data_IF_991030466168
#
_entry.id   IF_991030466168
#
_cell.length_a   1.000
_cell.length_b   1.000
_cell.length_c   1.000
_cell.angle_alpha   90.00
_cell.angle_beta   90.00
_cell.angle_gamma   90.00
#
_symmetry.space_group_name_H-M   'P 1'
#
loop_
_entity.id
_entity.type
_entity.pdbx_description
1 polymer ?
#
# COMPACT_ATOMS: atom_id res chain seq x y z
N UNK A 1 44.31 -49.70 11.14
CA UNK A 1 43.26 -49.33 10.11
C UNK A 1 41.81 -48.99 10.56
N UNK A 2 42.47 -48.79 11.93
CA UNK A 2 40.93 -48.24 12.59
C UNK A 2 40.53 -46.69 13.24
N UNK A 3 41.81 -46.33 12.99
CA UNK A 3 42.18 -44.51 13.24
C UNK A 3 41.94 -43.80 11.73
N UNK A 4 42.24 -44.44 10.83
CA UNK A 4 42.11 -43.25 9.33
C UNK A 4 40.45 -43.36 9.27
N UNK A 5 39.57 -44.66 9.14
CA UNK A 5 37.87 -44.32 9.50
C UNK A 5 37.46 -43.26 10.21
N UNK A 6 38.07 -43.07 11.42
CA UNK A 6 37.31 -42.42 12.39
C UNK A 6 37.97 -40.83 12.09
N UNK A 7 39.26 -40.87 11.38
CA UNK A 7 39.50 -39.18 10.58
C UNK A 7 38.49 -38.48 9.63
N UNK A 8 38.63 -39.59 8.90
CA UNK A 8 38.28 -39.45 7.60
C UNK A 8 36.58 -39.02 7.65
N UNK A 9 35.99 -39.75 8.64
CA UNK A 9 34.31 -39.04 8.66
C UNK A 9 33.92 -37.84 9.75
N UNK A 10 35.20 -37.46 10.47
CA UNK A 10 35.12 -36.08 11.22
C UNK A 10 35.18 -34.92 9.71
N UNK A 11 36.10 -35.62 8.91
CA UNK A 11 36.23 -34.29 8.40
C UNK A 11 35.57 -34.15 6.84
N UNK A 12 34.37 -35.21 6.55
CA UNK A 12 33.62 -35.49 6.05
C UNK A 12 32.14 -34.48 6.49
N UNK A 13 32.24 -34.15 8.24
CA UNK A 13 30.58 -33.81 8.79
C UNK A 13 31.11 -32.70 8.56
N UNK A 14 32.86 -32.07 8.65
CA UNK A 14 33.27 -30.43 9.20
C UNK A 14 32.42 -30.15 7.27
N UNK A 15 32.97 -30.54 6.36
CA UNK A 15 32.73 -30.16 4.96
C UNK A 15 31.45 -30.15 4.62
N UNK A 16 30.57 -30.88 5.29
CA UNK A 16 29.13 -30.79 5.17
C UNK A 16 28.31 -29.89 6.20
N UNK A 17 29.20 -29.19 7.26
CA UNK A 17 28.29 -28.21 8.14
C UNK A 17 29.26 -26.95 7.60
N UNK A 18 29.97 -26.99 7.41
CA UNK A 18 30.74 -25.73 6.13
C UNK A 18 29.77 -25.32 4.92
N UNK A 19 29.98 -26.25 4.26
CA UNK A 19 28.76 -26.30 3.12
C UNK A 19 27.28 -25.60 3.57
N UNK A 20 26.52 -26.40 4.59
CA UNK A 20 25.35 -26.07 4.93
C UNK A 20 25.54 -24.29 5.52
N UNK A 21 26.68 -24.46 5.84
CA UNK A 21 26.34 -22.73 6.40
C UNK A 21 26.73 -22.01 5.53
N UNK A 22 27.46 -22.02 4.50
CA UNK A 22 28.08 -21.57 3.45
C UNK A 22 26.34 -20.88 2.16
N UNK A 23 25.81 -22.18 2.17
CA UNK A 23 24.85 -22.10 1.15
C UNK A 23 23.21 -20.98 1.76
N UNK A 24 23.48 -21.66 3.29
CA UNK A 24 22.59 -20.40 4.41
C UNK A 24 23.06 -18.59 3.58
N UNK A 25 24.54 -18.65 4.20
CA UNK A 25 24.84 -17.20 4.03
C UNK A 25 24.73 -16.92 2.82
N UNK A 26 25.26 -17.64 1.43
CA UNK A 26 24.78 -16.87 0.11
C UNK A 26 23.41 -16.93 -0.09
N UNK A 27 22.53 -17.71 0.72
CA UNK A 27 20.82 -17.07 0.66
C UNK A 27 20.69 -16.35 1.31
N UNK A 28 21.30 -15.83 2.22
CA UNK A 28 21.22 -14.57 3.01
C UNK A 28 21.60 -13.61 2.24
N UNK A 29 23.15 -13.90 1.40
CA UNK A 29 23.66 -12.72 0.95
C UNK A 29 22.93 -12.45 -0.88
N UNK A 30 21.96 -13.32 -0.88
CA UNK A 30 21.08 -13.32 -2.28
C UNK A 30 19.60 -12.55 -1.97
N UNK A 31 19.22 -12.65 -0.77
CA UNK A 31 17.83 -12.28 -0.20
C UNK A 31 18.44 -10.70 -0.08
N UNK A 32 19.54 -10.49 0.83
CA UNK A 32 20.02 -8.94 0.79
C UNK A 32 20.06 -8.33 -0.64
N UNK A 33 21.16 -8.72 -1.24
CA UNK A 33 20.88 -8.00 -2.50
C UNK A 33 20.03 -7.84 -3.63
N UNK A 34 19.10 -8.82 -3.22
CA UNK A 34 17.52 -9.28 -4.40
C UNK A 34 16.73 -7.57 -3.15
N UNK A 35 16.76 -7.40 -1.95
CA UNK A 35 16.56 -6.67 -1.01
C UNK A 35 16.93 -5.51 -1.31
N UNK A 36 18.38 -4.92 -1.80
CA UNK A 36 19.27 -3.92 -2.02
C UNK A 36 18.50 -3.57 -3.57
N UNK A 37 18.73 -4.55 -4.60
CA UNK A 37 17.96 -4.10 -6.01
C UNK A 37 16.46 -3.80 -5.97
N UNK A 38 15.67 -4.24 -5.30
CA UNK A 38 14.42 -3.88 -4.67
C UNK A 38 14.02 -2.53 -4.40
N UNK A 39 15.01 -2.24 -3.37
CA UNK A 39 15.55 -1.04 -2.30
C UNK A 39 15.64 0.52 -3.45
N UNK A 40 16.88 -0.19 -4.31
CA UNK A 40 17.32 0.74 -5.59
C UNK A 40 15.93 0.62 -6.88
N UNK A 41 15.37 0.06 -7.19
CA UNK A 41 14.30 0.07 -8.15
C UNK A 41 13.09 1.20 -7.74
N UNK A 42 12.79 0.83 -6.54
CA UNK A 42 11.56 1.86 -5.49
C UNK A 42 12.44 3.21 -5.06
N UNK A 43 13.42 3.29 -5.22
CA UNK A 43 14.36 4.79 -4.55
C UNK A 43 14.10 5.21 -6.62
N UNK A 44 14.40 4.66 -7.42
CA UNK A 44 14.31 5.25 -9.06
C UNK A 44 13.28 5.37 -9.33
N UNK A 45 12.28 4.52 -8.86
CA UNK A 45 10.63 4.93 -9.33
C UNK A 45 10.21 6.09 -8.18
N UNK A 46 10.13 6.30 -7.74
CA UNK A 46 10.30 7.10 -6.55
C UNK A 46 10.81 8.41 -7.14
N UNK A 47 11.83 8.47 -7.55
CA UNK A 47 12.59 9.84 -7.98
C UNK A 47 12.14 10.15 -9.11
N UNK A 48 11.74 9.64 -10.15
CA UNK A 48 10.66 9.52 -11.23
C UNK A 48 9.81 10.02 -11.39
N UNK A 49 8.87 9.98 -10.40
CA UNK A 49 7.61 10.04 -10.00
C UNK A 49 7.53 11.84 -9.75
N UNK A 50 8.93 11.91 -8.54
CA UNK A 50 8.57 12.93 -7.93
C UNK A 50 9.37 14.28 -9.40
N UNK A 51 10.32 13.68 -9.94
CA UNK A 51 10.82 14.32 -11.09
C UNK A 51 9.99 14.95 -11.92
N UNK A 52 8.94 14.53 -12.42
CA UNK A 52 7.72 14.13 -13.35
C UNK A 52 7.03 15.79 -12.64
N UNK A 53 6.52 15.68 -11.26
CA UNK A 53 6.05 16.69 -10.44
C UNK A 53 6.69 17.94 -10.38
N UNK A 54 7.69 18.01 -10.15
CA UNK A 54 8.32 18.75 -9.75
C UNK A 54 9.10 19.93 -11.11
N UNK A 55 9.68 18.93 -12.15
CA UNK A 55 10.49 19.13 -13.29
C UNK A 55 12.32 18.76 -12.49
N UNK A 56 12.88 18.30 -11.24
CA UNK A 56 13.81 18.00 -11.00
C UNK A 56 14.46 17.04 -11.32
N UNK A 57 15.90 17.19 -11.30
CA UNK A 57 16.29 16.02 -11.70
C UNK A 57 16.73 15.67 -10.37
N UNK A 58 17.57 13.64 -10.46
CA UNK A 58 17.66 13.01 -9.00
C UNK A 58 18.31 13.71 -7.88
N UNK A 59 19.46 14.79 -8.10
CA UNK A 59 20.36 15.63 -7.22
C UNK A 59 19.48 16.32 -6.73
N UNK A 60 18.62 16.91 -7.21
CA UNK A 60 17.28 18.03 -6.68
C UNK A 60 16.37 17.68 -5.90
N UNK A 61 15.95 16.31 -6.30
CA UNK A 61 15.27 15.69 -5.26
C UNK A 61 15.39 15.03 -3.95
N UNK A 62 16.74 15.07 -4.01
CA UNK A 62 17.59 14.54 -2.70
C UNK A 62 17.69 15.54 -1.50
N UNK A 63 17.31 17.23 -1.83
CA UNK A 63 16.81 18.08 -1.74
C UNK A 63 16.25 19.01 -1.61
N UNK A 64 14.83 18.79 -1.65
CA UNK A 64 13.47 19.21 -2.05
C UNK A 64 13.22 20.68 -1.37
N UNK A 65 12.88 21.87 -1.75
CA UNK A 65 12.48 23.11 -1.68
C UNK A 65 11.33 22.98 -0.65
N UNK A 66 11.12 23.84 0.52
CA UNK A 66 9.63 23.40 1.18
C UNK A 66 7.87 23.87 0.03
N UNK A 67 8.14 24.58 -1.21
CA UNK A 67 7.52 25.13 -1.93
C UNK A 67 7.13 23.56 -3.06
N UNK A 68 7.83 23.21 -2.89
CA UNK A 68 7.97 22.17 -3.82
C UNK A 68 7.51 20.48 -3.37
N UNK A 69 7.82 20.39 -1.73
CA UNK A 69 7.03 19.87 -1.06
C UNK A 69 5.66 19.99 -0.73
N UNK A 70 5.22 21.21 -0.81
CA UNK A 70 3.95 21.57 -0.48
C UNK A 70 3.31 21.34 -2.15
N UNK A 71 4.34 21.51 -3.14
CA UNK A 71 3.15 21.12 -4.52
C UNK A 71 2.97 19.22 -4.53
N UNK A 72 4.12 18.80 -4.27
CA UNK A 72 3.72 17.14 -4.29
C UNK A 72 2.62 17.14 -3.40
N UNK A 73 2.57 17.49 -1.97
CA UNK A 73 1.46 17.30 -1.30
C UNK A 73 0.11 17.83 -1.66
N UNK A 74 0.04 19.17 -2.30
CA UNK A 74 -0.76 19.73 -3.08
C UNK A 74 -1.67 18.46 -3.97
N UNK A 75 -0.86 18.22 -5.04
CA UNK A 75 -1.28 17.37 -5.97
C UNK A 75 -2.14 15.92 -5.43
N UNK A 76 -0.86 15.69 -4.05
CA UNK A 76 -1.82 14.06 -3.87
C UNK A 76 -3.42 14.61 -2.87
N UNK A 77 -3.43 15.85 -2.64
CA UNK A 77 -4.78 16.27 -2.13
C UNK A 77 -5.83 16.48 -3.16
N UNK A 78 -5.32 17.06 -3.99
CA UNK A 78 -6.25 17.63 -5.72
C UNK A 78 -6.06 16.29 -5.95
N UNK A 79 -5.87 15.31 -6.13
CA UNK A 79 -6.15 14.00 -6.69
C UNK A 79 -7.13 13.40 -5.66
N UNK A 80 -7.07 12.91 -4.48
CA UNK A 80 -7.69 12.73 -3.52
C UNK A 80 -8.96 13.40 -3.13
N UNK A 81 -9.71 14.28 -3.42
CA UNK A 81 -10.86 15.51 -3.59
C UNK A 81 -11.21 14.97 -4.94
N UNK A 82 -10.97 14.92 -6.00
CA UNK A 82 -10.95 14.80 -7.45
C UNK A 82 -11.55 13.04 -6.90
N UNK A 83 -10.70 12.17 -6.51
CA UNK A 83 -11.21 10.78 -6.35
C UNK A 83 -12.45 10.88 -5.53
N UNK A 84 -12.66 11.25 -4.45
CA UNK A 84 -13.77 12.05 -3.41
C UNK A 84 -15.01 12.95 -4.53
N UNK A 85 -15.12 13.52 -5.11
CA UNK A 85 -16.19 14.11 -5.92
C UNK A 85 -16.39 13.31 -7.17
N UNK A 86 -15.76 12.26 -7.43
CA UNK A 86 -15.90 11.44 -8.75
C UNK A 86 -16.81 10.37 -8.23
N UNK A 87 -16.82 9.78 -7.03
CA UNK A 87 -17.30 8.64 -6.39
C UNK A 87 -18.72 9.33 -5.92
N UNK A 88 -18.53 10.47 -5.24
CA UNK A 88 -19.76 11.39 -4.91
C UNK A 88 -21.07 11.54 -6.31
N UNK A 89 -19.79 12.06 -7.25
CA UNK A 89 -20.94 12.06 -8.63
C UNK A 89 -21.51 10.73 -8.90
N UNK A 90 -21.10 9.64 -8.93
CA UNK A 90 -21.34 8.25 -9.16
C UNK A 90 -22.73 8.01 -8.00
N UNK A 91 -22.72 8.41 -7.45
CA UNK A 91 -23.91 8.62 -6.09
C UNK A 91 -25.10 9.06 -6.94
N UNK A 92 -24.82 9.98 -6.94
CA UNK A 92 -25.59 10.99 -8.14
C UNK A 92 -26.77 10.75 -9.39
N UNK A 93 -25.15 10.73 -10.19
CA UNK A 93 -25.62 10.49 -11.27
C UNK A 93 -26.36 9.43 -12.25
N UNK A 94 -25.98 8.03 -11.27
CA UNK A 94 -26.80 6.95 -11.30
C UNK A 94 -28.00 6.97 -10.81
N UNK A 95 -28.57 7.32 -9.76
CA UNK A 95 -29.86 7.40 -9.88
C UNK A 95 -30.33 5.92 -9.02
N UNK A 96 -29.19 5.45 -8.35
CA UNK A 96 -29.31 3.89 -7.93
C UNK A 96 -29.21 3.58 -6.38
N UNK A 97 -30.25 3.16 -5.80
CA UNK A 97 -30.16 3.03 -4.43
C UNK A 97 -29.08 2.17 -3.50
N UNK A 98 -28.19 1.32 -4.70
CA UNK A 98 -26.98 0.98 -4.01
C UNK A 98 -26.30 0.54 -5.80
N UNK A 99 -24.75 0.59 -5.09
CA UNK A 99 -24.05 0.10 -5.59
C UNK A 99 -23.81 -1.57 -5.89
N UNK A 100 -23.55 -2.23 -7.67
CA UNK A 100 -23.17 -3.02 -8.08
C UNK A 100 -21.39 -3.60 -7.91
N UNK A 101 -21.32 -4.84 -7.78
CA UNK A 101 -20.13 -5.25 -7.96
C UNK A 101 -19.15 -4.66 -9.07
N UNK A 102 -19.87 -4.20 -10.68
CA UNK A 102 -19.40 -3.83 -11.60
C UNK A 102 -19.13 -2.51 -11.84
N UNK A 103 -19.94 -1.82 -10.98
CA UNK A 103 -19.65 -0.08 -10.76
C UNK A 103 -18.37 -0.06 -9.68
N UNK A 104 -18.01 -0.62 -9.15
CA UNK A 104 -16.66 0.03 -8.04
C UNK A 104 -15.35 0.20 -8.46
N UNK A 105 -14.86 -0.45 -10.00
CA UNK A 105 -13.71 -0.94 -10.41
C UNK A 105 -12.68 0.75 -10.25
N UNK A 106 -13.78 1.44 -11.17
CA UNK A 106 -12.73 2.92 -11.72
C UNK A 106 -13.14 3.84 -10.03
N UNK A 107 -13.90 3.72 -9.15
CA UNK A 107 -13.85 4.20 -7.89
C UNK A 107 -12.49 3.99 -7.31
N UNK A 108 -12.73 2.90 -7.05
CA UNK A 108 -11.11 2.05 -6.59
C UNK A 108 -9.62 2.61 -7.19
N UNK A 109 -10.13 2.41 -8.73
CA UNK A 109 -8.72 3.00 -9.31
C UNK A 109 -8.54 4.21 -9.04
N UNK A 110 -9.85 5.45 -8.62
CA UNK A 110 -8.82 6.91 -8.22
C UNK A 110 -8.44 6.43 -7.23
N UNK A 111 -8.94 5.75 -5.70
CA UNK A 111 -8.67 5.87 -4.29
C UNK A 111 -7.40 5.38 -4.46
N UNK A 112 -6.85 3.88 -5.27
CA UNK A 112 -5.26 3.90 -5.02
C UNK A 112 -4.46 4.55 -5.78
N UNK A 113 -4.93 5.09 -6.79
CA UNK A 113 -3.89 6.37 -7.75
C UNK A 113 -3.34 7.29 -6.53
N UNK A 114 -4.69 7.81 -5.81
CA UNK A 114 -4.59 9.29 -5.05
C UNK A 114 -3.70 8.37 -3.78
N UNK A 115 -3.79 7.25 -3.28
CA UNK A 115 -2.87 6.76 -2.15
C UNK A 115 -1.68 6.37 -2.54
N UNK A 116 -1.18 6.16 -3.85
CA UNK A 116 -0.19 5.89 -4.70
C UNK A 116 0.57 7.60 -4.28
N UNK A 117 -0.15 8.42 -4.56
CA UNK A 117 0.37 9.91 -4.53
C UNK A 117 0.51 10.35 -3.07
N UNK A 118 -0.09 10.02 -2.17
CA UNK A 118 0.43 10.51 -0.72
C UNK A 118 1.35 9.47 -0.05
N UNK A 119 1.48 8.64 -0.98
CA UNK A 119 3.33 7.12 -0.23
C UNK A 119 4.15 8.56 -1.11
N UNK A 120 4.01 8.71 -2.15
CA UNK A 120 5.11 9.44 -2.79
C UNK A 120 5.58 10.49 -2.57
N UNK A 121 4.14 11.56 -1.76
CA UNK A 121 4.17 12.69 -1.13
C UNK A 121 5.32 12.52 0.53
N UNK A 122 4.90 11.45 1.22
CA UNK A 122 5.46 11.10 2.38
C UNK A 122 6.80 10.72 2.29
N UNK A 123 7.05 9.67 1.31
CA UNK A 123 8.47 9.18 1.65
C UNK A 123 9.20 10.51 0.98
N UNK A 124 9.12 11.93 0.41
CA UNK A 124 9.26 13.11 0.12
C UNK A 124 9.98 14.05 1.20
N UNK A 125 8.74 13.79 1.74
CA UNK A 125 9.20 14.48 3.34
C UNK A 125 9.75 13.56 4.22
N UNK A 126 9.93 12.19 4.21
CA UNK A 126 10.98 11.15 5.34
C UNK A 126 12.18 12.13 4.73
N UNK A 127 12.69 12.17 3.61
CA UNK A 127 13.76 12.63 2.63
C UNK A 127 14.18 14.00 3.19
N UNK A 128 13.32 14.76 3.33
CA UNK A 128 13.52 15.91 3.68
C UNK A 128 13.39 16.32 5.12
N UNK A 129 13.79 15.42 6.40
CA UNK A 129 13.70 14.74 7.53
C UNK A 129 13.06 15.01 8.51
N UNK A 130 11.59 14.57 7.81
CA UNK A 130 10.36 14.46 8.73
C UNK A 130 10.33 12.91 8.67
N UNK A 131 11.28 12.66 10.20
CA UNK A 131 11.63 11.47 10.71
C UNK A 131 11.11 10.73 11.88
N UNK A 132 11.61 9.67 13.25
CA UNK A 132 11.18 9.72 14.12
C UNK A 132 9.94 8.71 14.35
N UNK A 133 9.87 8.46 15.95
CA UNK A 133 8.51 7.22 15.87
C UNK A 133 6.83 7.94 15.27
N UNK A 134 6.38 8.68 14.89
CA UNK A 134 5.56 9.46 14.56
C UNK A 134 5.88 8.64 12.72
N UNK A 135 6.30 9.34 12.55
CA UNK A 135 6.72 9.49 11.05
C UNK A 135 6.97 8.21 10.47
N UNK A 136 7.37 6.97 11.13
CA UNK A 136 7.36 5.27 11.21
C UNK A 136 5.90 4.96 11.34
N UNK A 137 4.89 5.40 12.03
CA UNK A 137 3.94 4.81 12.39
C UNK A 137 2.93 5.33 10.85
N UNK A 138 2.78 6.52 10.64
CA UNK A 138 2.29 6.97 9.47
C UNK A 138 3.07 6.24 8.44
N UNK A 139 3.96 6.00 8.06
CA UNK A 139 4.53 5.25 7.27
C UNK A 139 3.99 4.11 7.02
N UNK A 140 4.12 3.48 7.79
CA UNK A 140 3.50 1.91 8.14
C UNK A 140 1.73 1.76 7.91
N UNK A 141 1.19 2.81 8.36
CA UNK A 141 -0.15 2.94 7.68
C UNK A 141 -0.57 3.20 6.04
N UNK A 142 0.24 3.82 5.68
CA UNK A 142 0.37 4.44 3.91
C UNK A 142 0.39 3.24 3.13
N UNK A 143 1.90 2.11 3.92
CA UNK A 143 1.90 0.93 2.96
C UNK A 143 1.13 0.34 3.30
N UNK A 144 0.55 -0.21 4.70
CA UNK A 144 -1.00 -1.35 4.75
C UNK A 144 -2.26 -0.64 3.84
N UNK A 145 -2.29 0.59 4.05
CA UNK A 145 -3.41 1.23 3.24
C UNK A 145 -3.19 1.21 1.26
N UNK A 146 -2.06 1.04 1.43
CA UNK A 146 -1.75 0.73 -0.47
C UNK A 146 -2.33 -0.73 -0.70
N UNK A 147 -1.72 -1.29 -0.12
CA UNK A 147 -1.45 -2.38 -0.59
C UNK A 147 -3.00 -3.40 -0.14
N UNK A 148 -3.65 -2.59 0.91
CA UNK A 148 -4.88 -3.28 0.44
C UNK A 148 -5.98 -2.35 -0.31
N UNK A 149 -5.98 -1.42 -0.61
CA UNK A 149 -6.32 -0.68 -2.19
C UNK A 149 -5.96 -1.54 -3.26
N UNK A 150 -4.67 -1.86 -3.06
CA UNK A 150 -3.95 -2.75 -4.37
C UNK A 150 -4.25 -4.14 -4.76
N UNK A 151 -4.89 -4.99 -3.50
CA UNK A 151 -5.44 -6.00 -3.43
C UNK A 151 -7.01 -5.95 -4.32
N UNK A 152 -7.74 -5.13 -3.66
CA UNK A 152 -8.56 -4.79 -3.65
C UNK A 152 -8.98 -4.12 -5.60
N UNK A 153 -8.28 -3.95 -5.74
CA UNK A 153 -8.10 -3.22 -7.41
C UNK A 153 -8.12 -4.50 -7.88
N UNK A 154 -6.76 -5.52 -7.78
CA UNK A 154 -6.82 -6.98 -8.72
C UNK A 154 -7.84 -7.82 -8.27
N UNK A 155 -8.43 -7.72 -7.14
CA UNK A 155 -9.93 -8.97 -7.05
C UNK A 155 -10.86 -8.38 -7.97
N UNK A 156 -11.15 -7.01 -8.06
CA UNK A 156 -12.10 -6.50 -9.28
C UNK A 156 -12.07 -6.76 -10.29
N UNK A 157 -10.65 -6.67 -11.13
CA UNK A 157 -10.06 -7.21 -12.23
C UNK A 157 -10.44 -8.69 -12.81
N UNK A 158 -10.68 -9.39 -11.81
CA UNK A 158 -10.31 -10.48 -11.61
C UNK A 158 -12.41 -10.75 -11.72
N UNK A 159 -13.18 -9.98 -10.93
CA UNK A 159 -14.58 -10.10 -10.73
C UNK A 159 -15.26 -9.76 -11.99
N UNK A 160 -15.08 -9.19 -12.77
CA UNK A 160 -15.35 -8.34 -13.78
C UNK A 160 -14.80 -8.78 -15.05
N UNK A 161 -13.95 -9.57 -15.14
CA UNK A 161 -13.61 -9.94 -16.46
C UNK A 161 -14.28 -11.09 -16.75
N UNK A 162 -15.28 -10.81 -17.67
CA UNK A 162 -15.92 -12.07 -18.68
C UNK A 162 -16.55 -12.48 -17.96
N UNK A 163 -17.23 -13.95 -18.41
CA UNK A 163 -18.05 -14.72 -17.96
C UNK A 163 -16.25 -16.30 -17.83
N UNK A 164 -15.67 -16.36 -17.04
CA UNK A 164 -15.19 -17.52 -16.57
C UNK A 164 -15.37 -18.17 -15.07
N UNK A 165 -15.60 -19.73 -15.46
CA UNK A 165 -16.06 -20.65 -14.32
C UNK A 165 -15.00 -20.70 -12.82
N UNK A 166 -13.98 -20.05 -13.16
CA UNK A 166 -12.48 -20.15 -12.21
C UNK A 166 -12.63 -18.92 -11.47
N UNK A 167 -13.21 -18.00 -11.43
CA UNK A 167 -13.18 -16.12 -11.16
C UNK A 167 -13.17 -16.28 -10.02
N UNK A 168 -13.82 -17.47 -9.32
CA UNK A 168 -14.28 -17.49 -7.56
C UNK A 168 -12.76 -18.12 -6.98
N UNK A 169 -11.98 -19.21 -7.78
CA UNK A 169 -11.09 -19.90 -7.36
C UNK A 169 -9.85 -19.01 -7.76
N UNK A 170 -9.55 -18.25 -8.44
CA UNK A 170 -8.87 -17.00 -8.46
C UNK A 170 -9.04 -15.92 -7.48
N UNK A 171 -10.04 -15.41 -7.39
CA UNK A 171 -10.07 -14.25 -6.36
C UNK A 171 -10.12 -15.34 -4.90
N UNK A 172 -9.85 -15.97 -4.53
CA UNK A 172 -9.18 -17.05 -3.43
C UNK A 172 -8.11 -17.15 -3.38
N UNK A 173 -7.28 -17.44 -4.43
CA UNK A 173 -6.25 -17.61 -4.81
C UNK A 173 -5.27 -16.33 -4.75
N UNK A 174 -5.54 -15.11 -4.67
CA UNK A 174 -5.02 -13.75 -4.92
C UNK A 174 -5.34 -13.30 -2.83
N UNK A 175 -6.78 -13.85 -2.74
CA UNK A 175 -6.74 -13.65 -1.11
C UNK A 175 -5.55 -14.22 -0.18
N UNK A 176 -5.74 -15.93 -0.70
CA UNK A 176 -4.18 -16.52 0.20
C UNK A 176 -2.82 -16.34 -0.11
N UNK A 177 -2.63 -15.58 -0.92
CA UNK A 177 -1.09 -15.01 -1.60
C UNK A 177 -1.10 -13.89 -0.93
N UNK A 178 -2.14 -13.29 -0.91
CA UNK A 178 -1.95 -12.36 -0.23
C UNK A 178 -1.36 -12.48 1.58
N UNK A 179 -2.61 -12.82 2.33
CA UNK A 179 -2.30 -13.21 3.62
C UNK A 179 -1.25 -13.95 3.67
N UNK A 180 -0.60 -14.88 2.97
CA UNK A 180 0.84 -15.34 2.82
C UNK A 180 1.76 -14.21 3.09
N UNK A 181 1.75 -13.22 1.79
CA UNK A 181 2.85 -12.70 1.88
C UNK A 181 3.06 -10.84 2.97
N UNK A 182 1.58 -11.31 3.82
CA UNK A 182 1.00 -10.16 4.26
C UNK A 182 0.45 -10.42 5.62
N UNK A 183 1.12 -11.18 6.67
CA UNK A 183 0.34 -11.52 7.69
C UNK A 183 -0.54 -10.97 8.75
N UNK A 184 0.26 -9.88 9.08
CA UNK A 184 -0.60 -8.98 9.57
C UNK A 184 -1.60 -7.64 9.13
N UNK A 185 -2.10 -8.47 7.44
CA UNK A 185 -2.85 -7.72 6.85
C UNK A 185 -4.30 -8.55 6.77
N UNK A 186 -4.09 -9.82 7.03
CA UNK A 186 -5.06 -11.11 6.57
C UNK A 186 -6.36 -9.82 6.53
N UNK A 187 -6.54 -10.74 5.07
CA UNK A 187 -8.35 -10.79 4.95
C UNK A 187 -9.28 -12.16 5.22
N UNK A 188 -10.10 -12.36 6.13
CA UNK A 188 -10.97 -13.40 5.49
C UNK A 188 -12.33 -13.35 5.03
N UNK A 189 -12.42 -14.04 4.19
CA UNK A 189 -13.87 -14.23 3.80
C UNK A 189 -14.13 -15.88 3.79
N UNK A 190 -15.66 -16.09 4.49
CA UNK A 190 -16.33 -16.82 4.54
C UNK A 190 -17.83 -16.81 3.61
N UNK A 191 -17.34 -16.65 2.43
CA UNK A 191 -18.68 -16.52 1.38
C UNK A 191 -18.24 -17.37 0.26
N UNK A 192 -19.36 -18.11 -0.63
CA UNK A 192 -19.59 -18.47 -1.69
C UNK A 192 -19.89 -17.57 -2.68
N UNK A 193 -19.29 -17.97 -3.68
CA UNK A 193 -19.90 -17.02 -4.83
C UNK A 193 -19.33 -15.88 -5.13
N UNK A 194 -18.81 -15.29 -6.34
CA UNK A 194 -18.48 -14.56 -6.85
C UNK A 194 -18.37 -12.92 -6.47
N UNK A 195 -19.99 -12.73 -6.27
CA UNK A 195 -20.29 -11.55 -6.41
C UNK A 195 -20.83 -11.33 -4.52
N UNK A 196 -21.06 -12.56 -3.81
CA UNK A 196 -21.08 -12.51 -2.22
C UNK A 196 -19.48 -12.34 -1.58
N UNK A 197 -18.70 -12.86 -2.18
CA UNK A 197 -17.42 -12.46 -1.74
C UNK A 197 -16.68 -11.17 -2.28
N UNK A 198 -17.09 -10.70 -3.21
CA UNK A 198 -16.79 -9.46 -3.59
C UNK A 198 -17.15 -8.51 -2.70
N UNK A 199 -18.94 -8.39 -2.30
CA UNK A 199 -19.59 -7.51 -1.71
C UNK A 199 -18.69 -7.27 -0.25
N UNK A 200 -18.22 -8.60 0.25
CA UNK A 200 -17.50 -9.15 1.58
C UNK A 200 -16.11 -8.64 1.23
N UNK A 201 -15.41 -8.40 0.57
CA UNK A 201 -13.69 -7.70 0.22
C UNK A 201 -13.77 -6.37 0.08
N UNK A 202 -14.64 -6.00 -1.02
CA UNK A 202 -15.12 -4.40 -0.80
C UNK A 202 -15.34 -3.56 0.49
N UNK A 203 -16.34 -4.50 1.27
CA UNK A 203 -16.65 -3.83 2.45
C UNK A 203 -15.27 -4.03 3.50
N UNK A 204 -14.55 -5.39 3.61
CA UNK A 204 -13.51 -4.97 4.85
C UNK A 204 -12.33 -4.80 4.10
N UNK A 205 -12.31 -4.41 2.76
CA UNK A 205 -11.19 -3.79 2.45
C UNK A 205 -10.99 -2.15 2.53
N UNK A 206 -12.35 -2.20 2.22
CA UNK A 206 -13.15 -0.50 2.49
C UNK A 206 -12.54 0.33 3.87
N UNK A 207 -13.37 -0.90 5.27
CA UNK A 207 -13.04 -0.21 6.48
C UNK A 207 -11.25 -0.12 6.66
N UNK A 208 -10.97 -0.93 6.25
CA UNK A 208 -9.45 -0.94 6.81
C UNK A 208 -8.52 0.01 5.98
N UNK A 209 -9.15 0.74 4.99
CA UNK A 209 -8.70 1.74 4.00
C UNK A 209 -8.94 3.31 4.92
N UNK A 210 -10.02 3.18 5.72
CA UNK A 210 -10.61 4.31 6.11
C UNK A 210 -9.86 3.69 7.86
N UNK A 211 -9.68 3.02 7.95
CA UNK A 211 -8.65 2.72 9.45
C UNK A 211 -7.17 3.36 9.08
N UNK A 212 -6.43 2.85 8.43
CA UNK A 212 -5.51 3.19 7.81
C UNK A 212 -4.82 4.35 7.29
N UNK A 213 -5.94 5.06 6.71
CA UNK A 213 -5.88 6.95 6.19
C UNK A 213 -6.27 7.70 7.47
N UNK A 214 -7.62 7.47 7.90
CA UNK A 214 -7.98 8.07 8.92
C UNK A 214 -7.35 8.08 10.19
N UNK A 215 -7.59 6.55 10.68
CA UNK A 215 -6.92 6.64 12.08
C UNK A 215 -5.37 6.40 12.03
N UNK A 216 -4.97 6.08 11.21
CA UNK A 216 -3.38 6.14 11.10
C UNK A 216 -2.84 6.79 10.28
N UNK A 217 -3.15 7.58 9.20
CA UNK A 217 -2.40 8.77 9.29
C UNK A 217 -3.03 10.26 9.36
N UNK A 218 -4.20 10.23 9.19
CA UNK A 218 -4.77 11.60 8.87
C UNK A 218 -4.94 11.91 11.01
N UNK A 219 -5.54 11.22 11.62
CA UNK A 219 -4.94 11.32 13.15
C UNK A 219 -3.93 11.54 13.90
N UNK A 220 -3.02 10.62 13.24
CA UNK A 220 -1.43 10.63 13.53
C UNK A 220 -0.80 12.38 13.20
N UNK A 221 -0.68 12.35 12.13
CA UNK A 221 -0.78 14.22 11.51
C UNK A 221 -1.57 14.89 12.24
N UNK A 222 -2.41 14.90 12.78
CA UNK A 222 -3.35 16.18 13.58
C UNK A 222 -3.54 16.16 15.05
N UNK A 223 -2.59 15.02 15.59
CA UNK A 223 -2.38 15.36 17.05
C UNK A 223 -1.01 15.65 16.95
N UNK A 224 -0.13 15.41 16.30
CA UNK A 224 1.21 15.93 15.81
C UNK A 224 1.41 16.74 15.20
N UNK A 225 0.75 17.65 14.77
CA UNK A 225 1.10 18.27 13.48
C UNK A 225 1.48 19.62 14.46
N UNK A 226 1.39 20.10 15.30
CA UNK A 226 2.45 21.31 16.30
C UNK A 226 3.37 21.21 16.55
N UNK A 227 4.34 19.60 16.83
CA UNK A 227 5.44 19.40 17.48
C UNK A 227 6.23 19.03 15.89
N UNK A 228 5.50 19.23 14.87
CA UNK A 228 6.49 18.84 13.44
C UNK A 228 7.25 20.49 13.19
N UNK A 229 8.44 20.15 12.06
CA UNK A 229 9.10 21.24 12.21
C UNK A 229 8.76 21.99 10.94
N UNK A 230 8.71 23.47 11.20
CA UNK A 230 7.80 23.94 10.63
C UNK A 230 7.87 24.30 9.21
N UNK A 231 8.72 24.33 8.75
CA UNK A 231 9.46 24.29 7.31
C UNK A 231 8.36 22.96 6.74
N UNK A 232 7.54 21.85 7.03
CA UNK A 232 7.27 20.69 7.11
C UNK A 232 6.02 20.94 7.44
N UNK A 233 5.23 21.81 8.08
CA UNK A 233 3.75 22.20 8.46
C UNK A 233 2.99 22.04 7.18
N UNK A 234 3.02 22.60 6.43
CA UNK A 234 2.04 22.63 5.61
C UNK A 234 1.83 21.55 4.81
N UNK A 235 2.97 20.85 4.08
CA UNK A 235 2.94 19.66 2.95
C UNK A 235 2.04 18.81 4.12
N UNK A 236 2.68 18.61 5.33
CA UNK A 236 1.72 17.61 6.48
C UNK A 236 0.46 17.98 6.97
N UNK A 237 -0.14 18.89 6.61
CA UNK A 237 -1.24 19.53 6.38
C UNK A 237 -1.88 19.18 5.09
N UNK A 238 -1.34 19.15 4.30
CA UNK A 238 -2.22 18.57 2.87
C UNK A 238 -1.97 17.26 2.90
N UNK A 239 -1.32 16.56 3.20
CA UNK A 239 -1.35 14.78 3.71
C UNK A 239 -2.46 14.38 4.38
N UNK A 240 -2.58 15.43 5.45
CA UNK A 240 -3.83 15.48 6.26
C UNK A 240 -4.85 15.17 6.35
N UNK A 241 -5.37 16.16 4.89
CA UNK A 241 -6.23 16.58 4.32
C UNK A 241 -6.26 15.92 3.15
N UNK A 242 -6.09 15.12 2.68
CA UNK A 242 -5.79 14.06 1.66
C UNK A 242 -6.25 12.65 2.13
N UNK A 243 -5.84 12.24 3.05
CA UNK A 243 -6.20 11.10 3.59
C UNK A 243 -8.02 11.41 4.28
N UNK A 244 -7.92 12.34 4.72
CA UNK A 244 -9.27 11.87 4.94
C UNK A 244 -10.15 12.08 4.26
N UNK A 245 -9.60 12.56 3.12
CA UNK A 245 -10.71 12.47 1.38
C UNK A 245 -10.36 10.80 0.82
N UNK A 246 -9.61 10.10 1.72
CA UNK A 246 -9.24 8.61 1.03
C UNK A 246 -10.47 8.40 1.90
N UNK A 247 -10.26 8.52 3.03
CA UNK A 247 -11.26 8.04 4.03
C UNK A 247 -12.48 8.29 3.89
N UNK A 248 -13.29 9.43 3.32
CA UNK A 248 -14.47 9.87 2.98
C UNK A 248 -15.10 9.08 1.94
N UNK A 249 -14.12 8.99 0.33
CA UNK A 249 -14.33 8.02 -0.40
C UNK A 249 -14.19 6.68 0.13
N UNK A 250 -13.79 6.05 0.37
CA UNK A 250 -13.94 4.86 1.18
C UNK A 250 -14.70 4.49 1.87
N UNK A 251 -15.53 5.43 2.79
CA UNK A 251 -16.73 5.32 3.92
C UNK A 251 -17.84 5.58 3.04
N UNK A 252 -17.99 6.12 1.92
CA UNK A 252 -18.79 6.55 0.91
C UNK A 252 -19.06 4.59 0.05
N UNK A 253 -18.21 4.25 -0.19
CA UNK A 253 -17.78 3.09 -0.89
C UNK A 253 -18.66 1.82 -0.20
N UNK A 254 -17.86 1.86 1.65
CA UNK A 254 -18.19 1.02 2.31
C UNK A 254 -19.49 0.94 2.45
N UNK A 255 -20.49 1.99 2.71
CA UNK A 255 -21.37 2.01 3.01
C UNK A 255 -22.48 1.81 2.22
N UNK A 256 -22.72 1.33 0.56
CA UNK A 256 -23.05 0.99 -0.25
C UNK A 256 -22.90 -0.60 -0.55
N UNK A 257 -22.15 -0.92 0.41
CA UNK A 257 -22.04 -2.67 0.53
C UNK A 257 -22.47 -3.14 1.80
N UNK A 258 -23.17 -2.59 2.67
CA UNK A 258 -23.69 -3.03 4.15
C UNK A 258 -25.03 -2.96 4.14
N UNK A 259 -25.10 -4.27 4.61
CA UNK A 259 -26.74 -4.87 4.58
C UNK A 259 -28.15 -4.08 5.26
N UNK A 260 -27.52 -3.39 5.49
CA UNK A 260 -28.37 -2.22 6.80
C UNK A 260 -29.03 -1.29 6.48
N UNK A 261 -29.23 -1.03 4.81
CA UNK A 261 -29.81 0.02 4.04
C UNK A 261 -29.87 -0.52 2.99
#
# INVERSE_FOLDING_TARGET
>A
MRYVKVVTSIVVLLLIINCKLDNKRLKAESETKLAQENAKSVAKSITGHVSKLTGLTVTEIKALSEEELAKIAAEAKANSEDSKKEINNFRIIKNKAKLEVNDIPNPVKAIKNAAEKIETAFKALLNAGYNGPVANVIKSNIDSGVKMISLLDKLLDIATKGINNTRELDINKVIEEFNTQNPALRIYINESGVNNIMRSCIKIIMTNISRYFFNGVHNELRDNLDKAPSKLKEALTSLKEAASSINTAAGIIELCFNSNY
#
